data_IF_941213479320
#
_entry.id   IF_941213479320
#
_cell.length_a   1.000
_cell.length_b   1.000
_cell.length_c   1.000
_cell.angle_alpha   90.00
_cell.angle_beta   90.00
_cell.angle_gamma   90.00
#
_symmetry.space_group_name_H-M   'P 1'
#
loop_
_entity.id
_entity.type
_entity.pdbx_description
1 polymer ?
#
# COMPACT_ATOMS: atom_id res chain seq x y z
N UNK A 1 11.55 -8.18 3.15
CA UNK A 1 12.61 -7.96 3.74
C UNK A 1 12.69 -9.65 3.91
N UNK A 2 12.01 -10.19 4.28
CA UNK A 2 11.62 -11.83 4.79
C UNK A 2 11.92 -12.88 3.14
N UNK A 3 11.65 -12.65 2.30
CA UNK A 3 11.10 -13.39 1.06
C UNK A 3 12.85 -13.21 0.11
N UNK A 4 13.43 -11.77 0.20
CA UNK A 4 14.66 -11.64 -0.32
C UNK A 4 15.85 -12.10 0.17
N UNK A 5 15.98 -12.35 1.61
CA UNK A 5 16.77 -13.10 2.29
C UNK A 5 16.91 -14.40 1.37
N UNK A 6 15.85 -14.57 1.77
CA UNK A 6 16.07 -16.65 0.76
C UNK A 6 16.76 -16.21 -0.54
N UNK A 7 16.91 -15.47 -1.43
CA UNK A 7 17.60 -15.19 -2.42
C UNK A 7 19.50 -15.08 -2.51
N UNK A 8 19.78 -15.33 -1.49
CA UNK A 8 21.28 -14.83 -1.39
C UNK A 8 21.36 -13.63 -1.11
N UNK A 9 20.52 -12.60 -1.02
CA UNK A 9 20.86 -11.11 -0.84
C UNK A 9 21.15 -10.90 0.53
N UNK A 10 21.79 -10.12 0.94
CA UNK A 10 22.29 -9.32 2.06
C UNK A 10 21.07 -8.07 2.40
N UNK A 11 20.19 -8.30 2.72
CA UNK A 11 18.90 -7.59 3.75
C UNK A 11 19.28 -7.13 4.41
N UNK A 12 18.68 -5.58 4.82
CA UNK A 12 19.25 -5.18 6.07
C UNK A 12 17.57 -4.52 5.62
N UNK A 13 17.07 -4.02 7.02
CA UNK A 13 15.74 -3.39 7.13
C UNK A 13 15.93 -1.70 8.26
N UNK A 14 15.32 -1.16 7.75
CA UNK A 14 15.20 0.30 8.16
C UNK A 14 13.72 0.61 8.77
N UNK A 15 13.41 0.63 9.92
CA UNK A 15 12.47 1.16 10.77
C UNK A 15 12.26 1.57 12.06
N UNK A 16 11.82 2.62 11.71
CA UNK A 16 11.80 3.52 13.20
C UNK A 16 10.14 2.86 14.46
N UNK A 17 9.81 1.50 14.06
CA UNK A 17 8.97 0.75 14.80
C UNK A 17 8.07 1.70 15.50
N UNK A 18 7.43 2.80 15.03
CA UNK A 18 6.51 3.66 15.38
C UNK A 18 5.11 3.17 15.31
N UNK A 19 4.61 2.35 14.40
CA UNK A 19 3.28 1.77 13.71
C UNK A 19 3.48 0.07 15.08
N UNK A 20 1.81 0.28 15.08
CA UNK A 20 1.39 -0.55 15.79
C UNK A 20 1.64 -1.95 15.18
N UNK A 21 1.96 -3.19 15.63
CA UNK A 21 2.30 -4.39 15.20
C UNK A 21 4.18 -4.36 14.66
N UNK A 22 4.87 -3.20 14.27
CA UNK A 22 5.87 -3.57 13.96
C UNK A 22 7.33 -4.09 15.05
N UNK A 23 6.91 -4.42 16.07
CA UNK A 23 7.34 -5.07 16.63
C UNK A 23 7.31 -6.66 16.57
N UNK A 24 6.39 -6.92 16.32
CA UNK A 24 6.22 -8.46 16.09
C UNK A 24 6.57 -8.68 14.80
N UNK A 25 6.62 -8.11 13.56
CA UNK A 25 7.29 -7.94 12.61
C UNK A 25 8.75 -8.03 12.66
N UNK A 26 9.20 -6.89 13.56
CA UNK A 26 10.51 -7.15 13.82
C UNK A 26 11.21 -8.56 14.73
N UNK A 27 10.27 -9.22 15.52
CA UNK A 27 10.42 -10.58 16.17
C UNK A 27 10.82 -11.52 14.65
N UNK A 28 10.18 -11.28 14.02
CA UNK A 28 9.93 -12.43 12.45
C UNK A 28 11.17 -12.34 11.75
N UNK A 29 11.86 -10.87 11.42
CA UNK A 29 12.87 -10.25 11.22
C UNK A 29 14.41 -11.18 11.66
N UNK A 30 14.42 -10.90 12.83
CA UNK A 30 15.51 -11.41 14.27
C UNK A 30 15.74 -13.13 14.05
N UNK A 31 14.47 -13.39 14.51
CA UNK A 31 14.76 -14.83 13.82
C UNK A 31 15.17 -15.42 12.18
N UNK A 32 14.98 -14.69 11.35
CA UNK A 32 15.73 -14.87 10.01
C UNK A 32 17.38 -14.19 9.95
N UNK A 33 17.51 -13.57 10.83
CA UNK A 33 18.89 -13.11 11.21
C UNK A 33 19.12 -11.70 10.27
N UNK A 34 17.99 -10.99 10.05
CA UNK A 34 17.79 -9.73 9.50
C UNK A 34 18.03 -8.87 10.24
N UNK A 35 19.23 -7.76 10.23
CA UNK A 35 19.20 -6.88 10.99
C UNK A 35 18.58 -5.43 10.72
N UNK A 36 17.60 -4.98 11.63
CA UNK A 36 17.23 -3.95 11.26
C UNK A 36 17.78 -2.61 12.22
N UNK A 37 17.39 -1.81 11.60
CA UNK A 37 18.19 -0.35 12.35
C UNK A 37 16.98 0.67 12.54
N UNK A 38 16.83 1.14 13.91
CA UNK A 38 15.77 1.40 14.18
C UNK A 38 16.01 3.27 13.98
N UNK A 39 15.84 3.42 13.01
CA UNK A 39 16.18 4.76 12.24
C UNK A 39 14.70 5.10 11.46
N UNK A 40 14.70 6.45 12.08
CA UNK A 40 13.05 7.12 11.55
C UNK A 40 13.93 8.06 9.74
N UNK A 41 13.06 7.80 8.61
CA UNK A 41 13.68 8.38 7.18
C UNK A 41 14.15 9.65 7.36
N UNK A 42 13.27 10.54 8.36
CA UNK A 42 13.49 11.83 8.63
C UNK A 42 15.04 12.63 8.70
N UNK A 43 15.63 11.67 9.70
CA UNK A 43 17.09 11.67 9.93
C UNK A 43 18.21 11.45 8.93
N UNK A 44 18.20 12.37 8.57
CA UNK A 44 19.70 12.20 7.76
C UNK A 44 20.77 11.65 8.17
N UNK A 45 20.92 12.35 9.05
CA UNK A 45 22.65 12.27 10.07
C UNK A 45 22.57 10.32 10.26
N UNK A 46 21.24 9.65 11.01
CA UNK A 46 21.67 8.21 11.08
C UNK A 46 21.39 7.54 9.53
N UNK A 47 20.42 7.83 8.66
CA UNK A 47 20.40 7.16 7.26
C UNK A 47 21.89 7.28 6.81
N UNK A 48 22.44 8.72 7.06
CA UNK A 48 24.42 8.38 5.90
C UNK A 48 24.97 7.03 6.54
N UNK A 49 24.75 7.33 7.94
CA UNK A 49 26.10 5.98 8.27
C UNK A 49 25.60 4.58 8.12
N UNK A 50 24.23 4.69 7.38
CA UNK A 50 24.23 2.83 7.29
C UNK A 50 25.03 2.27 6.31
N UNK A 51 26.04 1.23 5.70
CA UNK A 51 26.36 0.75 5.05
C UNK A 51 26.31 1.04 3.57
N UNK A 52 27.19 0.82 2.70
CA UNK A 52 26.11 1.17 1.23
C UNK A 52 25.40 0.02 0.81
N UNK A 53 24.82 0.43 -0.32
CA UNK A 53 23.21 -0.43 -0.56
C UNK A 53 23.43 -0.29 -2.26
N UNK A 54 22.93 -1.74 -2.92
CA UNK A 54 22.98 -1.93 -4.25
C UNK A 54 21.75 -1.29 -4.97
N UNK A 55 20.95 -1.48 -3.57
CA UNK A 55 19.50 -0.92 -3.52
C UNK A 55 18.61 -0.72 -3.09
N UNK A 56 17.73 -0.13 -3.03
CA UNK A 56 16.60 0.89 -1.52
C UNK A 56 15.56 0.17 -2.27
N UNK A 57 14.66 -0.22 -1.43
CA UNK A 57 13.21 -0.80 -1.74
C UNK A 57 12.35 0.59 -0.98
N UNK A 58 11.88 1.65 -0.94
CA UNK A 58 11.14 2.35 -0.13
C UNK A 58 9.91 2.23 -0.60
N UNK A 59 9.55 1.38 1.32
CA UNK A 59 8.42 1.62 1.52
C UNK A 59 7.97 1.74 2.70
N UNK A 60 8.60 3.51 2.89
CA UNK A 60 8.34 4.38 4.51
C UNK A 60 7.13 4.92 3.70
N UNK A 61 5.98 5.45 4.82
CA UNK A 61 5.10 6.07 4.66
C UNK A 61 4.57 6.63 6.00
N UNK A 62 3.80 7.45 6.47
CA UNK A 62 3.01 7.63 6.76
C UNK A 62 1.23 7.70 6.26
N UNK A 63 0.58 6.69 6.18
CA UNK A 63 -0.41 6.10 4.91
C UNK A 63 -1.96 6.60 5.36
N UNK A 64 -1.94 7.08 6.41
CA UNK A 64 -3.10 6.74 6.52
C UNK A 64 -3.53 8.41 6.58
N UNK A 65 -4.59 8.86 5.88
CA UNK A 65 -5.00 10.39 5.25
C UNK A 65 -6.07 10.95 6.97
N UNK A 66 -6.46 10.13 7.76
CA UNK A 66 -6.87 10.88 9.06
C UNK A 66 -6.23 11.55 9.87
N UNK A 67 -4.66 10.77 9.66
CA UNK A 67 -3.50 11.61 10.28
C UNK A 67 -3.18 12.97 9.90
N UNK A 68 -3.22 12.60 8.30
CA UNK A 68 -2.91 14.25 7.71
C UNK A 68 -3.35 15.46 8.09
N UNK A 69 -4.90 14.65 8.77
CA UNK A 69 -6.19 15.91 9.23
C UNK A 69 -5.63 16.21 10.91
N UNK A 70 -4.51 15.95 11.59
CA UNK A 70 -4.48 16.30 12.80
C UNK A 70 -2.68 15.99 13.19
N UNK A 71 -2.00 15.55 12.13
CA UNK A 71 -0.52 15.95 12.35
C UNK A 71 -0.14 15.97 10.61
N UNK A 72 -0.14 16.96 10.28
CA UNK A 72 0.77 17.63 9.02
C UNK A 72 1.88 17.48 8.89
N UNK A 73 2.37 17.76 9.88
CA UNK A 73 4.29 17.75 9.73
C UNK A 73 4.68 16.67 10.02
N UNK A 74 4.12 15.57 10.68
CA UNK A 74 4.37 14.16 10.84
C UNK A 74 4.27 13.42 9.12
N UNK A 75 2.98 13.55 8.16
CA UNK A 75 2.79 13.12 7.32
C UNK A 75 3.87 13.55 6.01
N UNK A 76 4.08 15.07 6.38
CA UNK A 76 5.39 15.78 5.60
C UNK A 76 6.99 15.21 5.47
N UNK A 77 7.21 15.59 6.77
CA UNK A 77 8.02 15.14 7.39
C UNK A 77 8.50 13.22 6.41
N UNK A 78 8.23 12.11 7.39
CA UNK A 78 8.18 11.22 7.05
C UNK A 78 7.98 10.83 5.55
N UNK A 79 7.06 11.47 4.61
CA UNK A 79 6.71 10.72 3.13
C UNK A 79 7.86 11.67 2.55
N UNK A 80 7.66 12.66 2.22
CA UNK A 80 8.36 13.83 1.20
C UNK A 80 9.82 13.91 2.23
N UNK A 81 10.24 14.77 3.09
CA UNK A 81 11.46 14.74 3.78
C UNK A 81 12.05 13.53 3.98
N UNK A 82 11.67 12.48 4.44
CA UNK A 82 11.89 11.12 4.29
C UNK A 82 12.38 10.58 2.79
N UNK A 83 11.61 10.39 2.21
CA UNK A 83 11.96 10.47 1.01
C UNK A 83 12.98 11.33 -0.08
N UNK A 84 13.27 12.19 0.18
CA UNK A 84 14.49 12.94 0.12
C UNK A 84 15.48 12.79 0.48
N UNK A 85 15.82 12.38 2.17
CA UNK A 85 16.79 11.61 2.17
C UNK A 85 17.21 10.18 2.05
N UNK A 86 16.58 9.30 1.90
CA UNK A 86 16.35 8.34 1.12
C UNK A 86 17.24 8.28 -0.15
N UNK A 87 16.75 9.47 -1.34
CA UNK A 87 16.94 9.70 -2.10
C UNK A 87 18.93 10.22 -2.12
N UNK A 88 19.41 11.15 -1.37
CA UNK A 88 20.29 11.61 -0.82
C UNK A 88 21.42 10.43 -0.52
N UNK A 89 20.78 9.33 0.28
CA UNK A 89 21.54 8.07 0.34
C UNK A 89 21.49 7.30 -0.67
N UNK A 90 20.47 7.48 -0.95
CA UNK A 90 21.02 6.61 -3.04
C UNK A 90 21.69 6.97 -3.79
N UNK A 91 21.97 8.38 -3.66
CA UNK A 91 23.15 8.95 -4.27
C UNK A 91 24.42 8.85 -3.87
N UNK A 92 24.31 8.67 -2.51
CA UNK A 92 25.74 8.46 -1.70
C UNK A 92 26.44 7.44 -2.61
N UNK A 93 25.55 5.96 -2.51
CA UNK A 93 25.70 4.52 -2.77
C UNK A 93 26.04 4.45 -3.70
N UNK A 94 25.45 4.80 -5.20
CA UNK A 94 24.81 4.77 -6.53
C UNK A 94 24.08 3.97 -6.46
N UNK A 95 22.93 4.05 -5.34
CA UNK A 95 22.40 2.37 -5.49
C UNK A 95 20.94 2.90 -6.07
N UNK A 96 20.41 2.07 -6.57
CA UNK A 96 19.00 1.96 -7.67
C UNK A 96 17.92 1.89 -6.62
N UNK A 97 17.14 2.82 -6.97
CA UNK A 97 15.38 2.42 -6.45
C UNK A 97 14.18 1.83 -6.58
N UNK A 98 13.33 1.19 -5.74
CA UNK A 98 11.75 1.05 -5.99
C UNK A 98 11.15 1.63 -5.01
N UNK A 99 10.83 2.48 -5.50
CA UNK A 99 9.31 2.93 -4.46
C UNK A 99 8.41 2.39 -4.60
N UNK A 100 7.79 2.69 -3.58
CA UNK A 100 5.59 1.98 -3.39
C UNK A 100 5.88 3.28 -3.38
N UNK A 101 4.77 3.97 -4.53
CA UNK A 101 3.66 5.13 -4.48
C UNK A 101 2.58 4.26 -4.30
N UNK A 102 1.29 5.05 -4.29
CA UNK A 102 0.01 4.73 -4.00
C UNK A 102 -1.27 5.38 -4.98
N UNK A 103 -2.19 4.85 -4.95
CA UNK A 103 -2.94 4.98 -6.02
C UNK A 103 -3.82 6.82 -5.76
N UNK A 104 -3.25 6.85 -4.44
CA UNK A 104 -3.82 8.63 -3.95
C UNK A 104 -3.13 9.54 -4.62
N UNK A 105 -2.01 9.58 -5.55
CA UNK A 105 -1.76 10.42 -6.30
C UNK A 105 -2.33 11.17 -7.38
N UNK A 106 -3.70 10.09 -7.67
CA UNK A 106 -4.55 10.48 -8.44
C UNK A 106 -5.91 11.65 -7.81
N UNK A 107 -6.03 12.95 -8.16
CA UNK A 107 -6.92 13.63 -7.89
C UNK A 107 -8.23 13.04 -7.37
N UNK A 108 -8.94 13.35 -6.24
CA UNK A 108 -10.17 13.01 -6.39
C UNK A 108 -11.28 13.18 -7.26
N UNK A 109 -11.38 14.55 -7.63
CA UNK A 109 -12.44 15.21 -8.33
C UNK A 109 -12.49 14.60 -9.97
N UNK A 110 -11.16 14.48 -10.24
CA UNK A 110 -11.66 13.88 -10.99
C UNK A 110 -11.56 12.06 -11.12
N UNK A 111 -11.33 11.16 -10.68
CA UNK A 111 -11.93 9.94 -10.38
C UNK A 111 -13.11 10.13 -9.94
N UNK A 112 -14.03 11.10 -8.92
CA UNK A 112 -15.60 11.26 -9.08
C UNK A 112 -15.94 11.78 -10.23
N UNK A 113 -15.52 11.88 -10.72
CA UNK A 113 -16.18 13.09 -12.58
C UNK A 113 -16.20 11.29 -13.29
N UNK A 114 -15.42 10.73 -12.96
CA UNK A 114 -15.76 9.51 -13.96
C UNK A 114 -17.36 8.46 -13.78
N UNK A 115 -18.17 8.53 -12.26
CA UNK A 115 -18.82 8.24 -11.92
C UNK A 115 -20.00 9.15 -12.03
N UNK A 116 -20.89 8.41 -13.51
CA UNK A 116 -21.95 9.46 -14.16
C UNK A 116 -23.16 9.43 -13.97
N UNK A 117 -23.28 8.26 -12.75
CA UNK A 117 -24.89 7.83 -12.06
C UNK A 117 -24.25 7.80 -10.62
N UNK A 118 -25.60 8.09 -10.07
CA UNK A 118 -25.32 7.88 -8.57
C UNK A 118 -25.24 6.64 -8.10
N UNK A 119 -25.62 5.86 -8.68
CA UNK A 119 -25.58 4.05 -8.22
C UNK A 119 -24.32 3.95 -8.59
N UNK A 120 -23.27 3.20 -7.58
CA UNK A 120 -21.72 2.72 -7.65
C UNK A 120 -22.10 1.22 -8.45
N UNK A 121 -23.15 0.54 -7.76
CA UNK A 121 -23.50 -1.18 -8.32
C UNK A 121 -23.37 -1.03 -9.92
N UNK A 122 -24.21 -0.49 -10.32
CA UNK A 122 -24.35 -0.25 -12.22
C UNK A 122 -23.09 -0.01 -12.66
N UNK A 123 -22.35 1.23 -12.37
CA UNK A 123 -21.09 2.30 -12.81
C UNK A 123 -19.73 0.63 -13.03
N UNK A 124 -19.96 -0.26 -12.03
CA UNK A 124 -18.48 -1.05 -11.65
C UNK A 124 -18.39 -1.74 -13.12
N UNK A 125 -18.94 -1.87 -13.81
CA UNK A 125 -19.20 -2.82 -15.02
C UNK A 125 -19.01 -2.22 -15.59
N UNK A 126 -19.01 -0.34 -16.28
CA UNK A 126 -18.56 0.25 -17.15
C UNK A 126 -17.63 0.92 -16.97
N UNK A 127 -16.82 0.52 -15.78
CA UNK A 127 -16.11 1.47 -15.22
C UNK A 127 -14.58 1.45 -15.80
N UNK A 128 -13.53 2.52 -16.31
CA UNK A 128 -12.69 2.89 -17.19
C UNK A 128 -11.03 2.55 -15.78
N UNK A 129 -10.66 1.60 -15.73
CA UNK A 129 -9.37 1.39 -15.19
C UNK A 129 -8.32 2.52 -15.26
N UNK A 130 -7.75 2.91 -14.18
CA UNK A 130 -6.91 3.73 -14.02
C UNK A 130 -5.32 3.00 -14.05
N UNK A 131 -4.72 3.68 -15.18
CA UNK A 131 -3.86 3.88 -15.37
C UNK A 131 -2.20 4.87 -15.58
N UNK A 132 -1.15 4.88 -15.82
CA UNK A 132 -0.05 5.79 -15.01
C UNK A 132 -0.73 7.07 -16.50
N UNK A 133 -1.11 7.10 -17.33
CA UNK A 133 -1.98 8.46 -18.06
C UNK A 133 -2.71 8.83 -17.51
N UNK A 134 -3.26 8.38 -16.55
CA UNK A 134 -4.87 8.97 -15.63
C UNK A 134 -4.25 10.59 -15.68
N UNK A 135 -5.20 11.39 -15.78
CA UNK A 135 -4.51 12.98 -15.75
C UNK A 135 -4.07 13.36 -13.84
N UNK A 136 -3.35 14.06 -13.30
CA UNK A 136 -2.71 14.11 -12.51
C UNK A 136 -2.88 15.61 -11.61
N UNK A 137 -3.49 15.96 -12.52
CA UNK A 137 -3.57 17.81 -12.02
C UNK A 137 -4.87 17.62 -11.04
N UNK A 138 -5.18 18.52 -9.98
CA UNK A 138 -5.97 18.49 -9.59
C UNK A 138 -6.08 18.28 -7.72
N UNK A 139 -6.82 18.47 -7.07
CA UNK A 139 -6.47 18.16 -5.40
C UNK A 139 -6.91 16.89 -4.87
N UNK A 140 -5.87 16.65 -4.33
CA UNK A 140 -5.53 14.90 -3.57
C UNK A 140 -5.29 15.18 -2.17
N UNK A 141 -5.44 14.54 -1.14
CA UNK A 141 -4.79 14.31 0.36
C UNK A 141 -3.27 14.89 0.52
N UNK A 142 -2.81 15.27 1.42
CA UNK A 142 -2.13 15.37 1.70
C UNK A 142 -1.00 14.88 2.03
N UNK A 143 -1.43 13.59 2.04
CA UNK A 143 -0.31 12.46 1.76
C UNK A 143 -0.26 11.65 0.25
N UNK A 144 -1.75 12.46 -0.59
CA UNK A 144 -1.18 11.50 -2.06
C UNK A 144 -1.00 12.61 -2.76
N UNK A 145 -0.59 14.54 -1.73
CA UNK A 145 0.49 15.18 -1.96
C UNK A 145 1.83 14.76 -2.13
N UNK A 146 2.12 14.51 -1.03
CA UNK A 146 3.67 14.16 -0.29
C UNK A 146 3.79 12.78 -1.29
N UNK A 147 3.61 12.03 -1.79
CA UNK A 147 3.61 10.80 -2.50
C UNK A 147 3.98 11.09 -4.17
N UNK A 148 2.99 12.33 -4.61
CA UNK A 148 3.49 12.59 -5.98
C UNK A 148 4.96 13.56 -5.97
N UNK A 149 4.82 14.05 -4.89
CA UNK A 149 5.91 15.18 -4.46
C UNK A 149 6.95 14.27 -4.26
N UNK A 150 6.96 12.78 -4.16
CA UNK A 150 8.23 12.39 -4.16
C UNK A 150 8.19 11.31 -5.15
N UNK A 151 7.29 11.03 -6.51
CA UNK A 151 7.78 10.84 -7.75
C UNK A 151 8.64 11.35 -8.13
N UNK A 152 7.88 12.74 -8.42
CA UNK A 152 9.05 14.28 -9.12
C UNK A 152 10.20 14.46 -8.66
N UNK A 153 10.78 14.43 -7.28
CA UNK A 153 11.64 14.09 -6.87
C UNK A 153 12.72 13.26 -7.62
N UNK A 154 12.26 12.08 -7.58
CA UNK A 154 13.22 11.10 -8.07
C UNK A 154 12.92 11.16 -9.42
N UNK A 155 12.71 11.62 -9.77
CA UNK A 155 12.61 11.73 -11.73
C UNK A 155 13.65 13.04 -11.65
N UNK A 156 13.69 13.72 -11.21
CA UNK A 156 15.11 14.92 -11.05
C UNK A 156 15.84 14.25 -10.65
N UNK A 157 16.22 13.34 -9.33
CA UNK A 157 17.74 12.83 -9.47
C UNK A 157 18.07 11.49 -10.05
N UNK A 158 16.76 10.86 -10.84
CA UNK A 158 17.46 10.65 -11.78
C UNK A 158 18.08 11.40 -12.94
N UNK A 159 17.72 12.62 -13.34
CA UNK A 159 17.72 13.29 -14.18
C UNK A 159 19.05 14.05 -14.18
N UNK A 160 19.47 14.17 -12.93
CA UNK A 160 20.88 15.10 -12.38
C UNK A 160 21.77 13.80 -11.80
N UNK A 161 21.28 13.06 -11.24
CA UNK A 161 22.52 12.10 -10.49
C UNK A 161 22.54 10.91 -11.43
N UNK A 162 21.59 10.33 -12.34
CA UNK A 162 21.80 9.19 -13.23
C UNK A 162 21.12 7.82 -12.09
N UNK A 163 20.37 8.57 -11.34
CA UNK A 163 19.39 7.57 -10.57
C UNK A 163 18.45 6.43 -11.30
N UNK A 164 18.82 5.18 -11.53
CA UNK A 164 18.01 4.36 -11.46
C UNK A 164 16.70 3.91 -10.94
N UNK A 165 15.46 4.16 -11.51
CA UNK A 165 14.62 3.94 -10.89
C UNK A 165 13.22 3.11 -11.01
N UNK A 166 12.38 2.76 -10.25
CA UNK A 166 10.79 2.13 -10.63
C UNK A 166 9.76 2.29 -9.84
N UNK A 167 9.06 2.92 -10.32
CA UNK A 167 7.84 3.67 -9.12
C UNK A 167 6.67 2.77 -9.57
N UNK A 168 6.35 2.50 -8.16
CA UNK A 168 4.71 1.67 -8.35
C UNK A 168 4.03 2.17 -7.84
N UNK A 169 2.89 2.54 -8.44
CA UNK A 169 1.29 3.26 -7.73
C UNK A 169 0.89 2.47 -7.41
N UNK A 170 0.70 2.06 -6.72
CA UNK A 170 -0.06 0.75 -5.26
C UNK A 170 -1.48 1.12 -5.00
N UNK A 171 -2.58 0.11 -5.67
CA UNK A 171 -3.82 -0.01 -4.90
C UNK A 171 -3.65 -0.34 -3.73
N UNK A 172 -4.95 -0.95 -3.39
CA UNK A 172 -4.79 -1.39 -1.48
C UNK A 172 -4.25 -2.73 -1.96
N UNK A 173 -2.94 -2.57 -0.86
CA UNK A 173 -2.41 -3.89 -0.63
C UNK A 173 -2.80 -4.50 0.40
N UNK A 174 -2.76 -5.74 0.76
CA UNK A 174 -3.06 -6.69 1.96
C UNK A 174 -2.76 -8.33 1.51
N UNK A 175 -2.47 -8.47 3.23
CA UNK A 175 -2.11 -10.27 2.95
C UNK A 175 -1.67 -10.38 4.77
N UNK A 176 -0.93 -11.63 5.13
CA UNK A 176 -0.70 -11.88 6.62
C UNK A 176 0.49 -10.82 7.01
N UNK A 177 0.47 -10.48 7.93
CA UNK A 177 1.46 -9.30 8.53
C UNK A 177 0.77 -8.30 8.70
N UNK A 178 -0.76 -7.76 7.88
CA UNK A 178 -0.93 -6.42 7.84
C UNK A 178 -1.79 -6.61 9.53
N UNK A 179 -1.03 -5.25 10.19
CA UNK A 179 -2.29 -4.85 10.98
C UNK A 179 -2.98 -3.84 10.99
N UNK A 180 -4.36 -4.35 10.77
CA UNK A 180 -5.59 -3.03 10.21
C UNK A 180 -6.09 -2.43 11.22
N UNK A 181 -6.01 -0.82 10.88
CA UNK A 181 -6.51 0.34 11.49
C UNK A 181 -7.97 0.74 10.61
N UNK A 182 -8.52 1.86 11.83
CA UNK A 182 -10.08 2.07 10.71
C UNK A 182 -9.46 2.56 9.66
N UNK A 183 -8.44 3.47 9.54
CA UNK A 183 -8.03 4.34 8.50
C UNK A 183 -6.98 3.98 7.33
N UNK A 184 -6.20 2.45 7.71
CA UNK A 184 -5.66 1.80 6.75
C UNK A 184 -5.79 0.07 7.22
N UNK A 185 -5.44 -0.91 6.36
CA UNK A 185 -5.93 -2.22 6.25
C UNK A 185 -7.10 -2.46 6.26
N UNK A 186 -7.82 -2.19 5.59
CA UNK A 186 -9.38 -2.23 6.40
C UNK A 186 -9.92 -4.08 5.56
N UNK A 187 -8.95 -4.60 4.78
CA UNK A 187 -9.06 -5.90 4.92
C UNK A 187 -8.94 -6.82 6.23
N UNK A 188 -7.79 -6.63 6.64
CA UNK A 188 -7.53 -7.58 7.93
C UNK A 188 -7.87 -7.07 8.95
N UNK A 189 -8.83 -5.40 9.22
CA UNK A 189 -9.70 -5.19 10.49
C UNK A 189 -10.66 -5.78 10.35
N UNK A 190 -11.90 -5.51 9.11
CA UNK A 190 -12.61 -6.55 8.84
C UNK A 190 -12.88 -7.83 9.46
N UNK A 191 -11.67 -8.69 8.70
CA UNK A 191 -11.47 -10.43 8.83
C UNK A 191 -11.43 -10.30 10.82
N UNK A 192 -10.54 -9.23 11.33
CA UNK A 192 -9.98 -9.15 12.97
C UNK A 192 -11.42 -8.53 13.50
N UNK A 193 -11.95 -8.00 13.20
CA UNK A 193 -13.62 -7.64 14.00
C UNK A 193 -14.71 -8.97 13.64
N UNK A 194 -14.46 -9.53 12.61
CA UNK A 194 -15.65 -10.49 12.63
C UNK A 194 -14.63 -11.87 13.66
N UNK A 195 -13.55 -12.51 13.61
CA UNK A 195 -12.65 -13.28 14.17
C UNK A 195 -13.43 -13.00 15.76
N UNK A 196 -13.57 -11.69 16.16
CA UNK A 196 -13.51 -11.47 17.64
C UNK A 196 -15.25 -10.59 17.76
N UNK A 197 -15.47 -11.07 16.80
CA UNK A 197 -17.27 -10.58 16.99
C UNK A 197 -17.37 -8.90 17.82
N UNK A 198 -16.37 -8.16 16.85
CA UNK A 198 -16.50 -6.85 17.43
C UNK A 198 -17.39 -5.62 16.25
N UNK A 199 -17.67 -5.07 16.88
CA UNK A 199 -18.49 -4.25 15.86
C UNK A 199 -18.02 -3.83 14.56
N UNK A 200 -18.55 -3.66 13.60
CA UNK A 200 -18.47 -3.54 12.21
C UNK A 200 -19.44 -1.82 11.55
N UNK A 201 -18.25 -0.97 10.86
CA UNK A 201 -19.39 0.37 10.20
C UNK A 201 -19.27 0.53 9.27
N UNK A 202 -20.03 0.48 7.81
CA UNK A 202 -20.19 1.26 6.80
C UNK A 202 -20.36 2.77 6.85
N UNK A 203 -18.50 3.29 6.70
CA UNK A 203 -18.39 5.06 6.62
C UNK A 203 -18.59 5.65 5.15
N UNK A 204 -19.52 6.26 5.27
CA UNK A 204 -19.52 7.73 3.46
C UNK A 204 -20.54 6.64 2.64
N UNK A 205 -20.93 7.31 1.83
CA UNK A 205 -21.75 6.90 0.44
C UNK A 205 -23.17 6.50 1.00
N UNK A 206 -23.50 7.31 2.16
CA UNK A 206 -25.04 7.14 2.79
C UNK A 206 -24.88 5.55 3.40
N UNK A 207 -23.56 5.36 4.13
CA UNK A 207 -23.48 3.98 5.06
C UNK A 207 -23.97 2.88 4.63
N UNK A 208 -23.89 2.66 2.86
CA UNK A 208 -24.33 1.20 1.96
C UNK A 208 -23.16 0.70 2.11
N UNK A 209 -21.68 0.42 2.18
CA UNK A 209 -21.12 0.06 2.09
C UNK A 209 -20.24 -0.39 0.45
N UNK A 210 -20.81 0.44 -0.55
CA UNK A 210 -20.58 -0.16 -1.70
C UNK A 210 -19.56 0.68 -2.65
N UNK A 211 -18.86 1.19 -1.94
CA UNK A 211 -17.48 1.83 -2.49
C UNK A 211 -16.69 0.45 -2.93
N UNK A 212 -16.07 0.70 -4.19
CA UNK A 212 -15.28 -0.55 -4.43
C UNK A 212 -13.67 -0.01 -4.44
N UNK A 213 -12.91 -1.30 -4.12
CA UNK A 213 -11.29 -0.85 -4.61
C UNK A 213 -11.06 -2.47 -4.98
N UNK A 214 -9.74 -2.11 -6.09
CA UNK A 214 -9.01 -3.33 -6.07
C UNK A 214 -7.96 -3.51 -4.80
N UNK A 215 -7.97 -4.59 -4.30
CA UNK A 215 -6.97 -5.84 -3.24
C UNK A 215 -5.88 -6.52 -4.16
N UNK A 216 -4.69 -6.13 -3.71
CA UNK A 216 -3.33 -6.99 -4.65
C UNK A 216 -2.80 -7.36 -3.31
N UNK A 217 -2.44 -9.27 -3.63
CA UNK A 217 -2.02 -9.28 -2.39
C UNK A 217 -0.54 -9.27 -2.29
N UNK A 218 0.03 -9.17 -0.80
CA UNK A 218 1.67 -9.38 -1.09
C UNK A 218 2.29 -10.36 -1.89
N UNK A 219 1.83 -11.17 -2.31
CA UNK A 219 2.46 -12.11 -2.49
C UNK A 219 2.69 -11.92 -4.41
N UNK A 220 1.44 -11.16 -4.52
CA UNK A 220 1.51 -10.62 -5.83
C UNK A 220 2.95 -9.45 -5.99
N UNK A 221 2.28 -8.60 -5.41
CA UNK A 221 3.74 -7.52 -5.48
C UNK A 221 4.72 -7.97 -5.09
N UNK A 222 5.26 -9.06 -4.28
CA UNK A 222 6.42 -9.62 -4.15
C UNK A 222 6.59 -10.44 -5.28
N UNK A 223 6.49 -11.27 -5.69
CA UNK A 223 6.27 -11.60 -7.61
C UNK A 223 7.12 -10.15 -7.93
N UNK A 224 6.23 -9.55 -8.55
CA UNK A 224 6.28 -8.00 -9.42
C UNK A 224 7.68 -7.41 -8.98
N UNK A 225 8.13 -7.35 -7.53
CA UNK A 225 9.15 -6.55 -7.11
C UNK A 225 10.73 -7.44 -7.65
N UNK A 226 10.34 -9.04 -7.17
CA UNK A 226 11.48 -9.96 -7.60
C UNK A 226 11.60 -9.82 -9.45
N UNK A 227 11.29 -9.90 -9.85
CA UNK A 227 10.96 -9.29 -11.47
C UNK A 227 11.59 -7.83 -11.95
N UNK A 228 10.91 -6.91 -10.95
CA UNK A 228 11.90 -5.31 -11.03
C UNK A 228 13.16 -5.34 -10.86
N UNK A 229 13.61 -6.50 -9.83
CA UNK A 229 15.21 -6.40 -9.12
C UNK A 229 15.88 -7.17 -9.76
N UNK A 230 15.43 -8.14 -10.70
CA UNK A 230 16.54 -8.52 -11.54
C UNK A 230 16.22 -8.14 -13.40
N UNK A 231 15.87 -7.01 -13.22
CA UNK A 231 15.67 -6.19 -14.75
C UNK A 231 15.86 -5.14 -14.59
N UNK A 232 16.22 -4.72 -12.98
CA UNK A 232 16.48 -2.96 -13.14
C UNK A 232 17.16 -2.50 -14.00
N UNK A 233 18.27 -3.29 -14.00
CA UNK A 233 19.49 -2.66 -14.70
C UNK A 233 19.42 -2.35 -16.22
N UNK A 234 18.30 -3.10 -16.88
CA UNK A 234 17.75 -2.99 -18.26
C UNK A 234 16.45 -2.19 -18.11
N UNK A 235 15.58 -2.08 -17.39
CA UNK A 235 14.65 -1.62 -17.59
C UNK A 235 14.28 -0.64 -15.86
N UNK A 236 14.21 0.76 -16.29
CA UNK A 236 14.33 1.60 -15.17
C UNK A 236 14.07 3.06 -15.61
N UNK A 237 13.77 3.53 -14.61
CA UNK A 237 12.80 5.48 -14.90
C UNK A 237 11.54 4.64 -15.80
N UNK A 238 10.91 4.01 -15.04
CA UNK A 238 9.35 3.92 -15.09
C UNK A 238 8.52 4.03 -14.00
N UNK A 239 7.64 4.27 -14.14
CA UNK A 239 6.08 4.39 -13.47
C UNK A 239 4.76 3.80 -14.05
N UNK A 240 4.90 2.28 -12.61
CA UNK A 240 3.60 1.54 -13.24
C UNK A 240 2.23 1.59 -12.22
N UNK A 241 1.40 1.62 -12.64
CA UNK A 241 0.30 1.60 -12.09
C UNK A 241 0.01 -0.49 -11.44
N UNK A 242 -0.05 -0.38 -10.40
CA UNK A 242 0.05 -2.06 -9.65
C UNK A 242 -1.09 -2.22 -8.91
N UNK A 243 -2.07 -3.07 -8.77
CA UNK A 243 -3.30 -3.29 -8.00
C UNK A 243 -3.97 -4.41 -8.86
N UNK A 244 -5.01 -5.04 -7.64
CA UNK A 244 -5.85 -6.29 -7.82
C UNK A 244 -6.49 -6.25 -8.92
N UNK A 245 -6.61 -4.98 -9.88
CA UNK A 245 -7.09 -5.04 -11.20
C UNK A 245 -8.83 -5.68 -10.74
N UNK A 246 -9.42 -6.34 -11.63
CA UNK A 246 -10.66 -6.50 -11.89
C UNK A 246 -10.73 -8.17 -10.94
N UNK A 247 -9.83 -8.96 -11.26
CA UNK A 247 -9.79 -9.68 -10.01
C UNK A 247 -9.68 -10.10 -8.80
N UNK A 248 -9.06 -9.17 -8.09
CA UNK A 248 -9.39 -8.82 -6.74
C UNK A 248 -10.04 -7.67 -6.40
N UNK A 249 -11.17 -7.07 -6.63
CA UNK A 249 -12.44 -5.90 -6.52
C UNK A 249 -13.25 -6.19 -5.61
N UNK A 250 -13.21 -5.80 -4.84
CA UNK A 250 -14.10 -5.68 -3.68
C UNK A 250 -14.70 -4.57 -3.16
N UNK A 251 -15.84 -4.47 -2.97
CA UNK A 251 -16.76 -3.56 -1.64
C UNK A 251 -17.06 -3.70 -0.55
N UNK A 252 -17.10 -3.44 0.50
CA UNK A 252 -17.27 -3.41 1.91
C UNK A 252 -18.66 -4.56 1.89
N UNK A 253 -19.29 -4.23 1.44
CA UNK A 253 -20.50 -5.46 1.43
C UNK A 253 -20.23 -6.83 1.03
N UNK A 254 -19.40 -7.20 0.12
CA UNK A 254 -18.82 -8.50 -0.66
C UNK A 254 -18.06 -8.94 0.34
N UNK A 255 -17.06 -7.51 0.91
CA UNK A 255 -16.07 -8.19 1.56
C UNK A 255 -16.66 -8.60 3.27
N UNK A 256 -17.47 -8.35 3.71
CA UNK A 256 -18.61 -8.46 5.11
C UNK A 256 -18.82 -10.02 4.86
N UNK A 257 -19.65 -10.15 3.75
CA UNK A 257 -20.07 -11.60 3.12
C UNK A 257 -18.93 -12.59 3.34
N UNK A 258 -17.68 -12.48 3.22
CA UNK A 258 -16.55 -13.07 2.85
C UNK A 258 -16.36 -13.30 4.46
N UNK A 259 -16.37 -12.68 5.01
CA UNK A 259 -15.62 -12.59 6.49
C UNK A 259 -16.69 -13.04 7.49
N UNK A 260 -18.04 -13.02 7.24
CA UNK A 260 -19.17 -13.69 7.61
C UNK A 260 -19.04 -15.50 7.43
N UNK A 261 -18.46 -15.64 5.77
CA UNK A 261 -18.34 -17.42 5.52
C UNK A 261 -16.89 -17.68 6.17
N UNK A 262 -16.05 -17.13 5.97
CA UNK A 262 -14.53 -17.36 6.76
C UNK A 262 -14.95 -17.83 8.21
N UNK A 263 -15.63 -16.82 8.97
CA UNK A 263 -15.40 -16.81 10.36
C UNK A 263 -16.48 -17.55 11.06
N UNK A 264 -17.50 -17.58 10.41
CA UNK A 264 -19.28 -18.47 10.84
C UNK A 264 -19.71 -17.18 11.95
N UNK A 265 -19.20 -15.75 11.46
CA UNK A 265 -19.94 -15.06 12.48
C UNK A 265 -20.32 -13.79 11.26
N UNK A 266 -21.88 -13.33 11.98
CA UNK A 266 -22.74 -12.57 11.35
C UNK A 266 -23.10 -11.49 12.15
N UNK A 267 -22.63 -10.39 11.85
CA UNK A 267 -22.17 -9.07 12.70
C UNK A 267 -23.39 -8.08 11.82
N UNK A 268 -24.04 -7.15 13.29
CA UNK A 268 -24.40 -6.29 13.40
C UNK A 268 -23.71 -5.07 12.58
N UNK A 269 -24.31 -4.39 11.02
CA UNK A 269 -23.03 -3.17 10.80
C UNK A 269 -23.84 -1.96 10.89
N UNK A 270 -23.41 -0.68 11.87
CA UNK A 270 -23.65 0.28 11.73
C UNK A 270 -23.20 1.22 10.67
N UNK A 271 -24.20 2.08 10.49
CA UNK A 271 -24.47 3.10 9.23
C UNK A 271 -23.77 4.49 9.41
N UNK A 272 -22.89 5.11 9.01
CA UNK A 272 -22.26 6.77 8.69
C UNK A 272 -22.68 6.99 7.49
N UNK A 273 -23.48 8.09 7.38
CA UNK A 273 -24.16 8.33 5.92
C UNK A 273 -22.87 9.56 5.46
N UNK A 274 -22.43 10.24 6.64
CA UNK A 274 -20.90 11.31 5.98
C UNK A 274 -20.10 11.03 5.11
N UNK A 275 -19.90 11.59 4.03
CA UNK A 275 -18.71 10.89 3.48
C UNK A 275 -17.68 11.84 3.37
N UNK A 276 -16.22 11.68 3.48
CA UNK A 276 -15.02 12.31 3.26
C UNK A 276 -14.57 12.87 2.63
N UNK A 277 -14.29 14.34 2.14
CA UNK A 277 -13.85 14.81 1.13
C UNK A 277 -12.92 14.09 0.64
N UNK A 278 -12.09 13.18 1.09
CA UNK A 278 -11.03 12.23 0.46
C UNK A 278 -11.17 11.25 0.16
N UNK A 279 -12.46 10.70 -0.10
CA UNK A 279 -12.90 9.31 -0.36
C UNK A 279 -13.01 9.62 -2.03
N UNK A 280 -13.41 8.55 -2.33
CA UNK A 280 -13.64 7.50 -3.69
C UNK A 280 -14.24 6.66 -3.65
N UNK A 281 -15.64 6.72 -4.81
CA UNK A 281 -16.67 5.34 -4.65
C UNK A 281 -16.01 4.44 -5.11
N UNK A 282 -15.32 4.56 -6.41
CA UNK A 282 -14.43 3.51 -7.47
C UNK A 282 -12.79 3.29 -7.46
N UNK A 283 -12.21 2.53 -7.17
CA UNK A 283 -10.56 2.71 -7.75
C UNK A 283 -10.78 1.19 -8.37
N UNK A 284 -9.84 0.90 -9.62
CA UNK A 284 -9.48 -0.31 -10.59
C UNK A 284 -8.67 0.05 -11.19
N UNK A 285 -7.26 -0.78 -10.80
CA UNK A 285 -6.12 -0.35 -11.65
C UNK A 285 -6.25 -1.09 -12.91
N UNK A 286 -5.26 -0.32 -13.84
CA UNK A 286 -4.91 -0.92 -14.97
C UNK A 286 -3.69 -1.79 -14.90
N UNK A 287 -3.34 -2.67 -15.14
CA UNK A 287 -2.31 -3.26 -14.92
C UNK A 287 -1.17 -3.84 -16.70
N UNK A 288 -1.91 -3.38 -17.66
CA UNK A 288 -1.27 -3.37 -18.86
C UNK A 288 -0.01 -3.07 -19.03
N UNK A 289 0.47 -2.17 -18.43
CA UNK A 289 2.07 -1.33 -18.98
C UNK A 289 2.58 -2.18 -18.22
N UNK A 290 2.59 -2.69 -16.81
CA UNK A 290 3.33 -3.72 -15.43
C UNK A 290 3.00 -4.89 -16.33
N UNK A 291 2.14 -5.23 -16.98
CA UNK A 291 2.42 -6.87 -17.38
C UNK A 291 3.07 -7.04 -18.77
N UNK A 292 2.95 -5.94 -19.88
CA UNK A 292 3.35 -6.45 -20.86
C UNK A 292 5.21 -6.26 -20.62
N UNK A 293 5.35 -5.31 -19.08
CA UNK A 293 7.27 -5.56 -19.31
C UNK A 293 7.72 -6.64 -18.58
N UNK A 294 6.77 -7.29 -17.51
CA UNK A 294 7.55 -7.65 -16.80
C UNK A 294 6.81 -9.58 -16.89
N UNK A 295 5.66 -9.64 -17.78
CA UNK A 295 5.23 -10.75 -17.95
C UNK A 295 3.91 -11.49 -16.46
N UNK A 296 4.27 -9.76 -15.85
CA UNK A 296 3.55 -10.07 -14.32
C UNK A 296 2.22 -10.29 -14.36
N UNK A 297 1.28 -10.76 -13.31
CA UNK A 297 -0.23 -10.88 -13.73
C UNK A 297 -0.56 -11.05 -11.96
N UNK A 298 -1.79 -10.78 -12.11
CA UNK A 298 -2.23 -11.02 -10.55
C UNK A 298 -2.72 -12.30 -10.32
N UNK A 299 -2.73 -13.27 -9.64
CA UNK A 299 -3.07 -14.29 -9.49
C UNK A 299 -3.95 -14.61 -8.42
N UNK A 300 -3.88 -14.24 -7.18
CA UNK A 300 -5.09 -14.26 -6.08
C UNK A 300 -6.08 -13.16 -6.01
N UNK A 301 -7.48 -13.74 -5.91
CA UNK A 301 -8.35 -13.11 -5.75
C UNK A 301 -8.76 -12.38 -4.37
N UNK A 302 -9.86 -11.90 -4.34
CA UNK A 302 -10.64 -11.32 -2.89
C UNK A 302 -10.50 -12.39 -2.04
N UNK A 303 -10.86 -13.52 -2.34
CA UNK A 303 -11.55 -14.10 -1.55
C UNK A 303 -10.09 -15.24 -1.15
N UNK A 304 -9.46 -15.49 -2.07
CA UNK A 304 -7.97 -15.78 -1.71
C UNK A 304 -6.86 -15.28 -0.22
N UNK A 305 -7.15 -13.93 -1.15
CA UNK A 305 -6.20 -12.90 0.14
C UNK A 305 -6.92 -12.81 1.55
N UNK A 306 -8.71 -12.79 1.80
CA UNK A 306 -9.16 -13.19 2.65
C UNK A 306 -8.91 -14.37 3.83
N UNK A 307 -8.66 -15.44 3.04
CA UNK A 307 -8.71 -16.82 3.73
C UNK A 307 -7.09 -16.73 4.06
N UNK A 308 -5.83 -16.30 3.75
CA UNK A 308 -4.97 -16.20 3.73
C UNK A 308 -4.35 -15.31 4.87
N UNK A 309 -4.97 -14.32 5.09
CA UNK A 309 -5.33 -13.18 5.92
C UNK A 309 -6.13 -13.77 7.68
N UNK A 310 -7.30 -14.67 7.52
CA UNK A 310 -7.83 -14.80 7.80
C UNK A 310 -7.08 -16.00 8.76
N UNK A 311 -6.69 -17.19 8.33
CA UNK A 311 -6.01 -18.14 8.59
C UNK A 311 -4.65 -17.90 9.78
N UNK A 312 -3.73 -16.62 9.15
CA UNK A 312 -2.90 -15.69 9.96
C UNK A 312 -3.66 -15.20 10.92
N UNK A 313 -4.20 -14.74 11.19
CA UNK A 313 -5.20 -14.02 12.14
C UNK A 313 -5.33 -14.91 13.19
N UNK A 314 -5.99 -15.94 12.20
CA UNK A 314 -6.19 -16.91 13.58
C UNK A 314 -5.39 -17.94 14.42
N UNK A 315 -4.79 -18.14 13.44
CA UNK A 315 -3.58 -19.14 14.01
C UNK A 315 -2.31 -18.29 14.95
N UNK A 316 -2.31 -16.74 14.84
CA UNK A 316 -1.72 -16.33 15.96
C UNK A 316 -2.53 -15.18 17.03
N UNK A 317 -4.05 -15.12 16.95
CA UNK A 317 -5.04 -14.32 17.89
C UNK A 317 -4.38 -14.57 19.05
N UNK A 318 -4.15 -15.16 20.03
CA UNK A 318 -3.46 -15.03 21.57
C UNK A 318 -2.49 -14.01 21.44
N UNK A 319 -1.34 -13.98 20.31
CA UNK A 319 -0.06 -13.44 20.37
C UNK A 319 -0.46 -11.75 19.95
N UNK A 320 -1.24 -11.53 18.41
CA UNK A 320 -1.47 -10.42 18.21
C UNK A 320 -2.87 -9.49 18.83
N UNK A 321 -3.69 -10.03 19.52
CA UNK A 321 -4.36 -9.00 20.16
C UNK A 321 -4.22 -7.74 20.47
N UNK A 322 -3.10 -7.31 20.84
CA UNK A 322 -2.58 -5.98 21.58
C UNK A 322 -2.11 -5.18 20.45
N UNK A 323 -2.25 -5.92 19.10
CA UNK A 323 -1.75 -5.00 18.10
C UNK A 323 -3.14 -4.64 17.09
N UNK A 324 -4.28 -5.05 18.03
CA UNK A 324 -5.74 -4.73 16.86
C UNK A 324 -6.20 -3.82 18.43
#
# INVERSE_FOLDING_TARGET
SLFLNKKKNKVISVDNLSRQGSYYNLSLLKKKNIKNFNIDISNFKKLEKLPKFDLIIDCCAEAAVEVSKKDLDRVFYTNLIGTYNILKKAKLDKSKLIFLSTSRVYPISSLNSLIKRKKIDKEIKYFKKIDERFNLNGARSIYGFTKLASEMLIEEFSYQFSLKYIINRCGVISGPLQFGKQDQGFVSLWLWRHLNRLNIKYMGYGGKGHQVRDVLHIDDLKKLVLLQIKKINKIYNKTYTVGGSLKSKTSLVQLTKICEELSGNKLKVDKVSKTSNYDIPIFISNNNKVTKTYGWKVEKNIYDICLDVYNWLKNNKKIIKKYF
#
